data_IF_201649927752
#
_entry.id   IF_201649927752
#
_cell.length_a   1.000
_cell.length_b   1.000
_cell.length_c   1.000
_cell.angle_alpha   90.00
_cell.angle_beta   90.00
_cell.angle_gamma   90.00
#
_symmetry.space_group_name_H-M   'P 1'
#
loop_
_entity.id
_entity.type
_entity.pdbx_description
1 polymer ?
#
# COMPACT_ATOMS: atom_id res chain seq x y z
N UNK A 1 5.86 16.68 14.15
CA UNK A 1 4.14 17.18 13.27
C UNK A 1 3.70 15.88 12.34
N UNK A 2 2.74 14.95 12.36
CA UNK A 2 2.05 13.93 11.45
C UNK A 2 1.41 14.98 10.26
N UNK A 3 1.55 14.66 9.67
CA UNK A 3 0.82 15.42 8.52
C UNK A 3 -0.06 14.57 7.45
N UNK A 4 -0.86 14.49 6.82
CA UNK A 4 -1.46 14.08 6.09
C UNK A 4 -1.17 14.42 4.29
N UNK A 5 -0.67 13.78 3.43
CA UNK A 5 -0.39 13.84 2.21
C UNK A 5 -0.90 15.10 1.72
N UNK A 6 -2.38 15.04 1.63
CA UNK A 6 -3.48 16.08 1.27
C UNK A 6 -3.27 17.60 1.65
N UNK A 7 -2.29 17.65 3.01
CA UNK A 7 -2.05 18.84 3.61
C UNK A 7 -1.26 19.70 3.58
N UNK A 8 0.04 18.49 2.93
CA UNK A 8 1.16 19.03 2.09
C UNK A 8 1.18 20.20 1.42
N UNK A 9 0.34 20.29 0.84
CA UNK A 9 0.20 21.96 -0.09
C UNK A 9 -0.21 23.25 1.18
N UNK A 10 -0.69 22.97 1.65
CA UNK A 10 -1.29 24.12 2.98
C UNK A 10 -0.31 24.26 3.32
N UNK A 11 0.85 23.16 3.95
CA UNK A 11 1.58 23.21 4.89
C UNK A 11 2.76 23.77 4.43
N UNK A 12 2.91 23.59 3.05
CA UNK A 12 4.16 24.61 1.91
C UNK A 12 3.52 25.86 1.68
N UNK A 13 2.77 26.39 1.90
CA UNK A 13 2.24 27.65 1.85
C UNK A 13 2.74 28.30 2.81
N UNK A 14 3.47 28.29 4.14
CA UNK A 14 3.35 28.49 5.20
C UNK A 14 4.77 28.37 4.62
N UNK A 15 5.57 27.61 4.07
CA UNK A 15 7.18 28.11 4.51
C UNK A 15 7.66 26.15 4.46
N UNK A 16 9.07 26.06 4.48
CA UNK A 16 9.77 25.20 4.81
C UNK A 16 9.97 24.48 6.26
N UNK A 17 10.01 23.45 6.77
CA UNK A 17 10.22 22.44 7.62
C UNK A 17 11.96 22.60 7.38
N UNK A 18 13.17 22.12 8.37
CA UNK A 18 14.05 22.00 7.85
C UNK A 18 14.19 20.22 7.84
N UNK A 19 13.03 19.47 7.98
CA UNK A 19 13.33 18.05 8.18
C UNK A 19 11.80 17.66 7.50
N UNK A 20 11.69 16.73 6.80
CA UNK A 20 10.39 15.70 6.38
C UNK A 20 10.84 14.41 6.10
N UNK A 21 9.86 13.55 6.91
CA UNK A 21 10.07 12.52 6.66
C UNK A 21 8.79 11.58 5.92
N UNK A 22 9.06 11.11 4.66
CA UNK A 22 8.00 10.45 3.49
C UNK A 22 7.98 8.76 4.30
N UNK A 23 6.96 8.09 4.24
CA UNK A 23 7.52 6.61 5.12
C UNK A 23 5.79 6.12 4.45
N UNK A 24 5.91 5.19 3.98
CA UNK A 24 5.11 4.10 3.46
C UNK A 24 5.73 3.51 1.60
N UNK A 25 4.59 2.79 1.02
CA UNK A 25 4.80 2.17 0.24
C UNK A 25 4.12 2.71 -1.14
N UNK A 26 3.21 3.68 -1.19
CA UNK A 26 2.58 4.21 -2.33
C UNK A 26 3.30 5.32 -3.26
N UNK A 27 3.49 4.85 -4.52
CA UNK A 27 4.57 5.59 -5.26
C UNK A 27 4.12 6.88 -5.37
N UNK A 28 2.88 7.18 -6.06
CA UNK A 28 2.05 7.77 -6.59
C UNK A 28 2.14 9.31 -5.63
N UNK A 29 1.88 8.58 -4.21
CA UNK A 29 1.68 10.12 -2.97
C UNK A 29 3.19 10.10 -2.85
N UNK A 30 4.02 9.21 -3.12
CA UNK A 30 5.81 9.78 -2.30
C UNK A 30 6.24 10.52 -3.80
N UNK A 31 5.77 10.40 -4.75
CA UNK A 31 6.42 11.31 -5.96
C UNK A 31 5.88 12.47 -5.67
N UNK A 32 4.38 12.74 -5.39
CA UNK A 32 3.83 13.98 -5.19
C UNK A 32 4.44 14.71 -4.34
N UNK A 33 4.59 14.13 -3.15
CA UNK A 33 4.75 14.92 -1.83
C UNK A 33 6.21 15.34 -2.27
N UNK A 34 6.88 14.55 -2.23
CA UNK A 34 8.42 14.75 -2.99
C UNK A 34 8.49 15.88 -4.00
N UNK A 35 7.75 16.14 -5.33
CA UNK A 35 7.72 16.77 -6.20
C UNK A 35 7.05 18.15 -5.79
N UNK A 36 6.57 18.73 -4.77
CA UNK A 36 5.89 19.57 -4.10
C UNK A 36 7.03 20.16 -3.09
N UNK A 37 7.39 19.49 -2.50
CA UNK A 37 8.97 20.08 -1.10
C UNK A 37 9.87 20.49 -2.04
N UNK A 38 10.44 20.21 -3.39
CA UNK A 38 11.41 20.16 -4.38
C UNK A 38 11.06 22.01 -4.72
N UNK A 39 9.87 21.62 -5.21
CA UNK A 39 9.27 23.03 -5.70
C UNK A 39 9.36 24.36 -5.11
N UNK A 40 8.79 23.71 -4.07
CA UNK A 40 8.57 24.82 -2.80
C UNK A 40 10.64 25.57 -2.02
N UNK A 41 10.91 24.42 -2.29
CA UNK A 41 12.44 24.81 -1.80
C UNK A 41 13.04 25.60 -2.99
N UNK A 42 12.68 24.91 -3.91
CA UNK A 42 13.29 26.04 -5.25
C UNK A 42 12.69 27.40 -5.02
N UNK A 43 11.38 27.86 -5.07
CA UNK A 43 11.02 28.91 -4.76
C UNK A 43 11.92 29.37 -3.65
N UNK A 44 12.32 28.90 -2.85
CA UNK A 44 13.11 29.52 -1.48
C UNK A 44 14.19 29.50 -1.79
N UNK A 45 14.79 29.51 -2.73
CA UNK A 45 16.50 29.34 -3.29
C UNK A 45 17.06 28.20 -2.85
N UNK A 46 16.60 27.09 -2.56
CA UNK A 46 17.31 26.15 -2.44
C UNK A 46 17.69 25.14 -3.84
N UNK A 47 18.67 25.85 -4.48
CA UNK A 47 19.19 25.43 -5.83
C UNK A 47 19.68 23.89 -5.59
N UNK A 48 21.00 23.60 -4.64
CA UNK A 48 21.59 22.94 -4.43
C UNK A 48 20.52 21.44 -3.85
N UNK A 49 20.53 20.52 -4.77
CA UNK A 49 20.16 19.31 -4.51
C UNK A 49 21.02 17.81 -4.63
N UNK A 50 21.15 17.57 -3.09
CA UNK A 50 21.56 16.47 -3.42
C UNK A 50 21.29 15.04 -2.66
N UNK A 51 21.26 14.07 -2.99
CA UNK A 51 20.54 12.78 -3.50
C UNK A 51 21.23 11.58 -2.99
N UNK A 52 20.74 11.46 -1.96
CA UNK A 52 21.76 9.88 -1.38
C UNK A 52 20.92 8.66 -1.22
N UNK A 53 21.12 7.50 -1.31
CA UNK A 53 20.79 6.21 -1.27
C UNK A 53 21.45 5.30 -0.72
N UNK A 54 20.95 4.91 0.89
CA UNK A 54 21.63 4.19 1.57
C UNK A 54 21.56 2.94 1.24
N UNK A 55 22.77 2.30 0.82
CA UNK A 55 22.74 0.49 0.61
C UNK A 55 23.48 0.30 1.38
N UNK A 56 24.01 -1.63 1.51
CA UNK A 56 24.90 -2.02 2.38
C UNK A 56 26.26 -1.55 2.50
N UNK A 57 26.77 -0.55 2.28
CA UNK A 57 28.11 -0.12 1.99
C UNK A 57 28.03 1.18 2.51
N UNK A 58 26.89 1.98 2.60
CA UNK A 58 26.65 2.97 2.88
C UNK A 58 27.32 4.24 4.11
N UNK A 59 28.13 5.15 4.25
CA UNK A 59 28.69 6.09 4.56
C UNK A 59 27.61 6.76 5.50
N UNK A 60 27.67 6.54 6.61
CA UNK A 60 26.39 8.05 7.10
C UNK A 60 27.22 8.88 7.58
N UNK A 61 28.65 9.05 7.74
CA UNK A 61 29.43 9.85 8.51
C UNK A 61 29.59 11.01 7.23
N UNK A 62 28.91 10.70 5.66
CA UNK A 62 29.18 11.47 4.74
C UNK A 62 27.88 12.88 5.08
N UNK A 63 26.62 12.19 5.47
CA UNK A 63 25.81 13.50 6.23
C UNK A 63 26.14 14.44 7.04
N UNK A 64 27.11 13.65 8.11
CA UNK A 64 27.39 14.82 8.86
C UNK A 64 28.67 15.95 8.01
N UNK A 65 29.20 15.57 7.46
CA UNK A 65 30.54 16.01 6.45
C UNK A 65 29.76 17.18 5.77
N UNK A 66 28.58 16.48 5.04
CA UNK A 66 27.32 17.31 4.13
C UNK A 66 26.88 18.55 4.44
N UNK A 67 26.74 18.51 6.50
CA UNK A 67 26.25 19.52 6.81
C UNK A 67 27.62 20.37 7.43
N UNK A 68 28.52 20.30 7.05
CA UNK A 68 29.60 21.13 7.71
C UNK A 68 30.77 21.84 6.44
N UNK A 69 30.19 21.41 5.00
CA UNK A 69 30.68 21.48 4.06
C UNK A 69 30.31 22.77 3.39
N UNK A 70 30.56 24.06 3.15
CA UNK A 70 30.58 25.24 2.27
C UNK A 70 30.20 24.36 1.22
N UNK A 71 28.54 25.18 0.71
CA UNK A 71 28.73 25.03 -1.17
C UNK A 71 28.94 26.00 -1.45
N UNK A 72 29.63 26.17 -2.65
CA UNK A 72 30.38 27.24 -3.47
C UNK A 72 29.69 27.78 -4.35
N UNK A 73 28.53 27.72 -4.91
CA UNK A 73 27.54 27.64 -5.90
C UNK A 73 25.87 28.09 -4.98
N UNK A 74 25.58 27.59 -3.54
CA UNK A 74 24.60 28.52 -2.62
C UNK A 74 24.61 27.96 -1.16
N UNK A 75 24.29 28.85 -0.58
CA UNK A 75 24.00 29.11 0.93
C UNK A 75 22.99 28.33 0.95
N UNK A 76 21.78 27.76 0.18
CA UNK A 76 20.88 26.76 0.83
C UNK A 76 20.73 25.41 -0.83
N UNK A 77 20.50 23.84 0.64
CA UNK A 77 21.15 22.82 -0.04
C UNK A 77 19.50 22.06 0.10
N UNK A 78 19.13 21.09 -0.79
CA UNK A 78 18.16 20.23 -0.44
C UNK A 78 18.93 18.88 -0.42
N UNK A 79 18.47 18.28 0.81
CA UNK A 79 19.59 16.72 0.66
C UNK A 79 17.77 15.75 1.25
N UNK A 80 18.40 15.07 -0.06
CA UNK A 80 17.49 13.68 -0.27
C UNK A 80 17.98 12.69 0.74
N UNK A 81 17.43 11.53 1.59
CA UNK A 81 17.67 10.44 2.18
C UNK A 81 16.98 9.81 1.48
N UNK A 82 17.33 8.59 0.90
CA UNK A 82 16.65 7.39 0.67
C UNK A 82 16.68 6.25 1.25
N UNK A 83 15.96 5.58 2.16
CA UNK A 83 16.50 4.23 2.96
C UNK A 83 15.31 3.12 2.60
N UNK A 84 16.04 2.88 1.38
CA UNK A 84 15.26 1.46 0.42
C UNK A 84 14.69 0.31 1.09
N UNK A 85 15.61 -0.16 2.10
CA UNK A 85 14.88 -1.32 3.34
C UNK A 85 14.92 -1.14 4.38
N UNK A 86 14.19 0.51 4.52
CA UNK A 86 13.46 0.99 6.17
C UNK A 86 14.58 0.52 7.21
N UNK A 87 15.78 -0.01 6.92
CA UNK A 87 16.62 -0.49 8.43
C UNK A 87 17.71 0.01 8.41
N UNK A 88 17.98 1.20 8.68
CA UNK A 88 19.17 2.10 8.83
C UNK A 88 20.82 1.37 9.69
N UNK A 89 20.46 0.47 10.36
CA UNK A 89 21.57 -0.17 10.86
C UNK A 89 22.09 0.39 12.30
N UNK A 90 22.98 0.12 12.50
CA UNK A 90 23.17 1.13 13.89
C UNK A 90 23.90 2.53 13.82
N UNK A 91 24.46 2.44 13.15
CA UNK A 91 25.68 3.87 12.14
C UNK A 91 24.55 4.97 11.84
N UNK A 92 23.45 4.08 11.14
CA UNK A 92 22.08 5.00 10.60
C UNK A 92 21.30 5.49 11.56
N UNK A 93 20.73 4.72 12.58
CA UNK A 93 20.35 4.75 13.86
C UNK A 93 20.52 6.01 14.52
N UNK A 94 22.27 5.84 14.96
CA UNK A 94 22.57 7.19 15.51
C UNK A 94 22.83 8.92 14.80
N UNK A 95 23.22 8.42 12.94
CA UNK A 95 22.98 9.45 12.10
C UNK A 95 21.54 9.83 11.80
N UNK A 96 20.48 9.37 11.99
CA UNK A 96 19.10 10.00 12.06
C UNK A 96 18.50 10.67 12.82
N UNK A 97 19.23 9.89 14.59
CA UNK A 97 18.74 10.83 15.46
C UNK A 97 19.33 12.50 15.38
N UNK A 98 20.90 12.00 15.35
CA UNK A 98 21.08 13.24 15.47
C UNK A 98 20.90 14.62 14.33
N UNK A 99 20.07 13.84 13.21
CA UNK A 99 19.52 14.81 12.55
C UNK A 99 18.20 15.00 12.77
N UNK A 100 17.34 14.51 13.53
CA UNK A 100 16.60 14.45 13.94
C UNK A 100 16.22 15.44 15.23
N UNK A 101 17.37 15.83 16.10
CA UNK A 101 17.36 16.24 17.62
C UNK A 101 17.96 17.83 16.56
N UNK A 102 19.44 17.99 16.17
CA UNK A 102 19.57 19.24 15.29
C UNK A 102 19.67 19.32 13.58
N UNK A 103 18.52 20.12 12.92
CA UNK A 103 18.59 19.96 11.49
C UNK A 103 20.14 20.25 10.79
N UNK A 104 20.20 20.32 9.79
CA UNK A 104 21.80 20.77 9.18
C UNK A 104 21.50 22.22 8.73
N UNK A 105 22.93 22.97 9.21
CA UNK A 105 22.18 24.13 8.80
C UNK A 105 22.27 24.85 7.30
N UNK A 106 21.44 25.43 6.97
CA UNK A 106 20.85 26.02 5.41
C UNK A 106 20.56 24.66 4.87
N UNK A 107 20.12 23.92 5.16
CA UNK A 107 19.48 22.75 4.69
C UNK A 107 18.18 22.03 4.79
N UNK A 108 17.62 21.96 3.84
CA UNK A 108 16.06 21.37 3.60
C UNK A 108 16.33 19.68 3.85
N UNK A 109 16.30 19.23 4.72
CA UNK A 109 15.98 17.20 4.61
C UNK A 109 14.85 16.54 4.31
N UNK A 110 15.17 15.73 3.31
CA UNK A 110 14.02 14.73 3.17
C UNK A 110 14.19 13.22 3.37
N UNK A 111 13.69 12.57 3.97
CA UNK A 111 14.31 11.05 4.64
C UNK A 111 12.59 10.23 3.90
N UNK A 112 13.45 9.13 3.30
CA UNK A 112 12.13 8.19 1.97
C UNK A 112 12.24 7.10 2.72
N UNK A 113 11.25 6.70 3.24
CA UNK A 113 11.43 4.68 3.64
C UNK A 113 10.32 4.18 3.19
N UNK A 114 10.19 3.11 3.03
CA UNK A 114 8.98 1.93 3.03
C UNK A 114 8.65 2.18 4.33
N UNK A 115 7.17 1.83 3.87
CA UNK A 115 6.08 1.10 5.76
C UNK A 115 7.60 0.46 6.60
N UNK A 116 7.68 0.94 7.57
CA UNK A 116 8.89 0.18 8.60
C UNK A 116 7.24 -0.75 9.43
N UNK A 117 7.66 -1.94 9.45
CA UNK A 117 7.33 -2.80 10.60
C UNK A 117 6.84 -2.41 12.04
N UNK A 118 6.19 -3.19 12.98
CA UNK A 118 5.68 -2.48 14.37
C UNK A 118 6.58 -2.73 15.18
N UNK A 119 7.88 -3.27 14.70
CA UNK A 119 9.33 -3.31 15.95
C UNK A 119 9.95 -2.36 15.22
N UNK A 120 10.63 -1.94 14.54
CA UNK A 120 11.26 -0.96 13.73
C UNK A 120 9.99 0.33 13.79
N UNK A 121 8.98 0.33 13.96
CA UNK A 121 8.33 1.78 14.55
C UNK A 121 8.79 2.42 15.80
N UNK A 122 9.25 1.51 16.91
CA UNK A 122 9.38 1.21 18.26
C UNK A 122 10.84 1.78 18.50
N UNK A 123 11.73 1.86 17.28
CA UNK A 123 13.03 2.28 17.34
C UNK A 123 13.65 3.67 17.92
N UNK A 124 14.86 4.12 18.40
CA UNK A 124 14.19 5.10 18.45
C UNK A 124 14.95 6.53 17.71
N UNK A 125 15.41 5.51 16.53
CA UNK A 125 15.74 6.53 15.29
C UNK A 125 14.08 7.15 14.82
N UNK A 126 13.62 6.11 14.60
CA UNK A 126 12.24 6.20 13.95
C UNK A 126 11.24 7.46 15.17
N UNK A 127 11.46 6.73 16.07
CA UNK A 127 10.47 8.09 17.44
C UNK A 127 11.26 9.59 16.82
N UNK A 128 12.40 9.34 16.96
CA UNK A 128 12.91 10.78 16.95
C UNK A 128 12.73 11.60 15.50
N UNK A 129 12.38 10.87 14.58
CA UNK A 129 12.39 11.23 13.00
C UNK A 129 10.64 11.56 13.08
N UNK A 130 9.74 10.90 13.95
CA UNK A 130 8.51 10.98 13.80
C UNK A 130 8.32 12.26 15.25
N UNK A 131 8.83 12.35 16.02
CA UNK A 131 8.59 13.60 17.00
C UNK A 131 9.11 14.83 16.22
N UNK A 132 10.35 15.21 15.64
CA UNK A 132 11.36 16.29 15.60
C UNK A 132 11.45 16.85 13.90
N UNK A 133 10.29 16.18 13.18
CA UNK A 133 9.82 16.75 11.83
C UNK A 133 8.80 17.06 11.05
N UNK A 134 8.11 16.92 10.03
CA UNK A 134 7.07 16.70 9.51
C UNK A 134 6.97 15.49 8.78
N UNK A 135 6.42 14.44 9.66
CA UNK A 135 6.09 13.29 9.35
C UNK A 135 4.84 12.82 8.32
N UNK A 136 4.78 12.61 7.04
CA UNK A 136 4.08 12.25 6.53
C UNK A 136 4.18 10.45 6.00
N UNK A 137 3.00 10.01 6.66
CA UNK A 137 2.94 8.63 6.05
C UNK A 137 2.05 8.32 4.54
N UNK A 138 2.20 7.75 4.25
CA UNK A 138 1.95 7.39 2.53
C UNK A 138 1.49 6.03 2.74
N UNK A 139 -0.05 5.97 3.40
CA UNK A 139 -0.84 5.38 2.71
C UNK A 139 -1.77 4.16 1.61
N UNK A 140 -1.55 3.01 1.63
CA UNK A 140 -2.45 2.81 -0.18
C UNK A 140 -3.48 2.98 0.27
N UNK A 141 -3.91 3.41 -1.12
CA UNK A 141 -5.27 3.92 -1.05
C UNK A 141 -6.57 2.25 -0.87
N UNK A 142 -7.11 2.38 0.08
CA UNK A 142 -7.96 0.76 -0.26
C UNK A 142 -9.21 0.95 -1.31
N UNK A 143 -9.95 -0.07 -1.44
CA UNK A 143 -11.04 -0.08 -2.78
C UNK A 143 -11.77 0.56 -2.39
N UNK A 144 -12.05 0.76 -0.94
CA UNK A 144 -13.69 1.79 -0.37
C UNK A 144 -13.26 2.87 -0.71
N UNK A 145 -12.16 3.58 -0.59
CA UNK A 145 -11.88 4.54 -0.57
C UNK A 145 -11.55 5.17 -2.18
N UNK A 146 -11.04 4.47 -3.00
CA UNK A 146 -10.61 4.56 -4.41
C UNK A 146 -11.61 5.30 -4.92
N UNK A 147 -13.16 5.19 -4.85
CA UNK A 147 -14.04 6.02 -5.89
C UNK A 147 -13.99 7.61 -5.32
N UNK A 148 -13.84 7.60 -3.82
CA UNK A 148 -13.90 9.63 -3.07
C UNK A 148 -12.66 9.58 -3.63
N UNK A 149 -11.16 9.30 -3.79
CA UNK A 149 -10.08 9.61 -4.14
C UNK A 149 -10.60 9.94 -5.78
N UNK A 150 -10.59 9.06 -6.38
CA UNK A 150 -10.45 9.25 -7.91
C UNK A 150 -11.90 10.92 -8.04
N UNK A 151 -12.57 10.86 -7.53
CA UNK A 151 -13.47 11.83 -7.64
C UNK A 151 -12.78 13.73 -7.26
N UNK A 152 -12.32 13.29 -6.23
CA UNK A 152 -11.24 14.26 -5.54
C UNK A 152 -10.34 15.31 -6.86
N UNK A 153 -9.11 13.81 -7.48
CA UNK A 153 -8.81 14.10 -8.77
C UNK A 153 -9.64 14.91 -9.79
N UNK A 154 -10.46 14.20 -10.36
CA UNK A 154 -11.03 15.12 -10.90
C UNK A 154 -11.38 15.97 -11.29
N UNK A 155 -12.00 16.48 -9.48
CA UNK A 155 -12.26 17.57 -9.06
C UNK A 155 -11.53 19.07 -9.01
N UNK A 156 -10.14 18.77 -9.14
CA UNK A 156 -8.94 19.20 -9.31
C UNK A 156 -8.74 20.07 -10.72
N UNK A 157 -9.23 19.11 -11.50
CA UNK A 157 -9.16 19.36 -13.56
C UNK A 157 -10.49 20.30 -12.99
N UNK A 158 -11.44 20.07 -12.42
CA UNK A 158 -12.94 20.95 -12.84
C UNK A 158 -13.80 19.76 -13.52
N UNK A 159 -13.49 18.45 -13.41
CA UNK A 159 -14.47 17.01 -14.11
C UNK A 159 -14.92 16.93 -12.74
N UNK A 160 -16.09 16.37 -13.26
CA UNK A 160 -17.25 15.31 -12.55
C UNK A 160 -17.50 14.02 -13.53
N UNK A 161 -17.82 13.22 -12.68
CA UNK A 161 -18.56 12.10 -13.05
C UNK A 161 -19.61 11.39 -12.09
N UNK A 162 -20.84 10.24 -12.17
CA UNK A 162 -21.64 9.71 -11.39
C UNK A 162 -20.77 8.88 -10.63
N UNK A 163 -21.29 8.18 -9.49
CA UNK A 163 -20.92 7.07 -8.29
C UNK A 163 -20.74 5.86 -8.94
N UNK A 164 -21.40 5.29 -9.84
CA UNK A 164 -21.56 4.23 -10.88
C UNK A 164 -20.62 4.32 -11.40
N UNK A 165 -19.65 5.72 -12.30
CA UNK A 165 -18.96 5.35 -13.13
C UNK A 165 -17.67 5.60 -12.13
N UNK A 166 -17.58 6.08 -11.06
CA UNK A 166 -16.38 6.55 -10.14
C UNK A 166 -16.33 4.87 -9.39
N UNK A 167 -17.52 4.07 -9.58
CA UNK A 167 -16.64 2.98 -9.09
C UNK A 167 -16.32 2.09 -9.75
N UNK A 168 -17.14 2.13 -10.92
CA UNK A 168 -16.48 1.67 -12.21
C UNK A 168 -14.18 1.75 -12.23
N UNK A 169 -14.43 2.91 -12.80
CA UNK A 169 -12.97 3.71 -12.97
C UNK A 169 -12.18 2.75 -11.13
N UNK A 170 -12.89 2.77 -10.25
CA UNK A 170 -12.03 2.38 -9.08
C UNK A 170 -11.99 0.74 -9.04
N UNK A 171 -12.90 -0.14 -10.11
CA UNK A 171 -12.27 -1.07 -10.03
C UNK A 171 -10.93 -1.51 -11.31
N UNK A 172 -11.25 -0.97 -12.44
CA UNK A 172 -10.05 -0.93 -13.42
C UNK A 172 -9.16 0.00 -12.82
N UNK A 173 -8.73 0.40 -11.85
CA UNK A 173 -7.73 1.17 -11.73
C UNK A 173 -6.82 0.38 -10.17
N UNK A 174 -8.00 -0.52 -9.72
CA UNK A 174 -7.82 -0.82 -8.21
C UNK A 174 -5.97 -1.83 -8.31
N UNK A 175 -5.41 -1.01 -6.94
CA UNK A 175 -3.87 -1.45 -6.70
C UNK A 175 -3.10 -1.01 -7.36
N UNK A 176 -3.37 0.07 -8.15
CA UNK A 176 -2.41 0.42 -9.27
C UNK A 176 -2.89 2.36 -9.28
N UNK A 177 -2.41 3.14 -8.24
CA UNK A 177 -2.71 4.09 -8.19
C UNK A 177 -2.20 5.39 -9.36
N UNK A 178 -0.91 5.26 -9.60
CA UNK A 178 -0.33 5.50 -10.71
C UNK A 178 -0.99 5.70 -11.63
N UNK A 179 -1.52 4.22 -12.77
CA UNK A 179 -2.04 4.33 -13.58
C UNK A 179 -3.27 5.22 -13.54
N UNK A 180 -4.17 5.14 -12.17
CA UNK A 180 -5.71 5.87 -11.52
C UNK A 180 -5.38 6.90 -12.39
N UNK A 181 -4.23 7.87 -11.40
CA UNK A 181 -3.81 8.90 -11.86
C UNK A 181 -3.72 9.43 -13.68
N UNK A 182 -3.14 8.74 -14.14
CA UNK A 182 -2.63 8.75 -15.59
C UNK A 182 -4.00 8.36 -16.81
N UNK A 183 -5.04 7.98 -16.07
CA UNK A 183 -6.41 7.43 -16.75
C UNK A 183 -7.24 8.85 -16.23
N UNK A 184 -7.09 9.70 -15.02
CA UNK A 184 -7.78 10.75 -14.75
C UNK A 184 -7.08 11.50 -16.04
N UNK A 185 -5.71 11.91 -15.44
CA UNK A 185 -5.22 12.97 -16.68
C UNK A 185 -5.40 12.82 -18.25
N UNK A 186 -5.57 11.78 -18.42
CA UNK A 186 -5.73 11.21 -19.93
C UNK A 186 -7.47 12.09 -20.16
N UNK A 187 -8.59 11.54 -18.96
CA UNK A 187 -10.20 12.69 -19.32
C UNK A 187 -9.74 14.06 -19.25
N UNK A 188 -8.96 14.37 -18.45
CA UNK A 188 -8.79 15.88 -18.88
C UNK A 188 -8.23 15.91 -20.27
N UNK A 189 -7.57 15.97 -20.49
CA UNK A 189 -6.97 16.18 -22.24
C UNK A 189 -8.33 15.57 -22.97
N UNK A 190 -8.99 14.47 -23.20
CA UNK A 190 -10.43 13.97 -23.82
C UNK A 190 -11.59 14.52 -24.10
N UNK A 191 -11.85 15.43 -22.64
CA UNK A 191 -13.00 16.25 -22.37
C UNK A 191 -12.58 17.16 -21.73
N UNK A 192 -13.99 18.39 -22.37
CA UNK A 192 -14.02 19.68 -21.24
C UNK A 192 -14.25 19.61 -19.90
N UNK A 193 -13.94 20.68 -19.19
CA UNK A 193 -14.15 20.59 -17.71
C UNK A 193 -15.86 20.57 -17.42
N UNK A 194 -16.11 19.86 -16.30
CA UNK A 194 -17.46 19.41 -16.22
C UNK A 194 -17.53 18.27 -16.10
N UNK A 195 -19.43 17.89 -15.95
CA UNK A 195 -19.32 16.56 -16.02
C UNK A 195 -19.18 15.98 -17.12
N UNK A 196 -18.64 14.24 -17.13
CA UNK A 196 -17.85 13.43 -18.12
C UNK A 196 -19.72 12.44 -18.11
N UNK A 197 -19.65 11.80 -18.99
CA UNK A 197 -21.20 11.08 -19.37
C UNK A 197 -20.21 9.55 -19.03
N UNK A 198 -21.05 8.50 -18.58
CA UNK A 198 -19.91 7.48 -17.92
C UNK A 198 -19.41 6.42 -19.16
N UNK A 199 -20.33 6.20 -19.93
CA UNK A 199 -20.20 5.94 -21.04
C UNK A 199 -19.16 6.20 -21.96
N UNK A 200 -18.63 7.31 -22.24
CA UNK A 200 -17.13 8.31 -22.00
C UNK A 200 -16.44 7.87 -21.81
N UNK A 201 -16.33 8.13 -20.05
CA UNK A 201 -15.17 7.49 -19.47
C UNK A 201 -15.07 5.71 -19.65
N UNK A 202 -16.30 5.04 -19.87
CA UNK A 202 -15.96 3.56 -19.83
C UNK A 202 -15.39 2.95 -21.29
N UNK A 203 -15.58 4.38 -22.35
CA UNK A 203 -14.69 3.93 -23.30
C UNK A 203 -12.80 4.54 -23.41
N UNK A 204 -12.50 5.31 -22.40
CA UNK A 204 -11.32 5.75 -22.29
C UNK A 204 -11.01 5.09 -21.42
N UNK A 205 -11.21 4.96 -20.33
CA UNK A 205 -10.34 3.60 -19.14
C UNK A 205 -10.23 2.91 -20.03
N UNK A 206 -9.05 1.91 -19.59
CA UNK A 206 -8.44 0.88 -19.44
C UNK A 206 -8.37 -0.02 -18.24
N UNK A 207 -8.39 -1.39 -18.31
CA UNK A 207 -7.82 -1.78 -17.25
C UNK A 207 -6.74 -2.57 -17.00
N UNK A 208 -6.38 -1.34 -16.02
CA UNK A 208 -4.77 -1.05 -15.51
C UNK A 208 -4.71 -2.07 -14.00
N UNK A 209 -5.49 -2.09 -13.39
CA UNK A 209 -5.69 -2.86 -11.91
C UNK A 209 -4.60 -4.02 -12.08
N UNK A 210 -4.10 -3.57 -10.91
CA UNK A 210 -2.64 -4.54 -10.44
C UNK A 210 -2.83 -5.08 -8.88
N UNK A 211 -3.07 -6.67 -9.38
CA UNK A 211 -3.49 -7.42 -8.11
C UNK A 211 -1.98 -8.48 -7.34
N UNK A 212 -2.11 -8.35 -6.03
CA UNK A 212 -1.55 -9.43 -5.82
C UNK A 212 -2.16 -10.62 -5.22
N UNK A 213 -1.52 -11.68 -4.86
CA UNK A 213 -1.78 -13.29 -4.12
C UNK A 213 -2.75 -13.11 -3.14
N UNK A 214 -2.28 -11.72 -2.02
CA UNK A 214 -2.59 -11.25 -0.70
C UNK A 214 -3.73 -10.98 -0.90
N UNK A 215 -3.77 -10.16 -1.86
CA UNK A 215 -5.46 -9.59 -2.42
C UNK A 215 -6.43 -10.50 -2.55
N UNK A 216 -6.29 -11.83 -3.07
CA UNK A 216 -6.81 -12.76 -3.15
C UNK A 216 -7.29 -13.30 -2.37
N UNK A 217 -6.50 -13.65 -1.09
CA UNK A 217 -6.62 -14.29 0.15
C UNK A 217 -8.18 -13.20 0.66
N UNK A 218 -7.36 -11.82 0.48
CA UNK A 218 -8.61 -11.02 1.76
C UNK A 218 -10.13 -11.01 1.15
N UNK A 219 -10.05 -10.84 -0.62
CA UNK A 219 -11.50 -11.08 -1.55
C UNK A 219 -12.29 -12.64 -0.63
N UNK A 220 -11.19 -13.37 -1.04
CA UNK A 220 -12.07 -15.04 -0.74
C UNK A 220 -12.59 -14.75 0.48
N UNK A 221 -11.80 -14.05 1.97
CA UNK A 221 -11.84 -14.33 3.19
C UNK A 221 -13.23 -13.40 3.63
N UNK A 222 -13.27 -12.20 2.97
CA UNK A 222 -14.25 -10.91 3.19
C UNK A 222 -16.13 -11.71 2.26
N UNK A 223 -15.44 -13.09 1.29
CA UNK A 223 -17.22 -13.28 0.89
C UNK A 223 -17.21 -12.52 -0.42
N UNK A 224 -16.26 -11.76 -1.10
CA UNK A 224 -16.28 -10.29 -2.14
C UNK A 224 -16.04 -11.85 -3.46
N UNK A 225 -17.21 -12.31 -4.04
CA UNK A 225 -16.89 -12.71 -5.01
C UNK A 225 -16.47 -11.85 -6.60
N UNK A 226 -16.96 -10.53 -6.75
CA UNK A 226 -16.80 -10.17 -8.16
C UNK A 226 -15.15 -9.72 -7.83
N UNK A 227 -14.86 -9.52 -6.57
CA UNK A 227 -13.65 -9.05 -6.93
C UNK A 227 -12.61 -10.16 -6.45
N UNK A 228 -13.16 -11.20 -6.02
CA UNK A 228 -12.10 -12.79 -6.40
C UNK A 228 -12.16 -12.68 -7.90
N UNK A 229 -12.78 -12.68 -8.68
CA UNK A 229 -12.87 -13.03 -10.30
C UNK A 229 -11.75 -12.35 -10.99
N UNK A 230 -12.01 -10.65 -10.14
CA UNK A 230 -11.24 -9.23 -10.84
C UNK A 230 -9.73 -9.87 -10.45
N UNK A 231 -9.45 -10.26 -9.62
CA UNK A 231 -8.16 -10.62 -8.93
C UNK A 231 -7.21 -11.65 -9.47
N UNK A 232 -8.28 -12.98 -9.71
CA UNK A 232 -8.24 -14.29 -10.25
C UNK A 232 -7.53 -14.15 -11.95
N UNK A 233 -8.33 -13.13 -12.89
CA UNK A 233 -8.57 -13.04 -14.02
C UNK A 233 -7.35 -12.15 -14.39
N UNK A 234 -7.10 -11.22 -13.22
CA UNK A 234 -6.02 -10.43 -13.27
C UNK A 234 -4.65 -10.87 -13.16
N UNK A 235 -4.57 -11.74 -12.09
CA UNK A 235 -3.13 -12.27 -11.81
C UNK A 235 -3.00 -13.38 -13.24
N UNK A 236 -3.67 -14.20 -13.47
CA UNK A 236 -3.84 -14.93 -14.71
C UNK A 236 -3.42 -14.49 -16.12
N UNK A 237 -3.65 -13.24 -16.01
CA UNK A 237 -3.57 -12.47 -17.56
C UNK A 237 -1.95 -12.16 -17.18
N UNK A 238 -1.74 -11.07 -16.23
CA UNK A 238 -0.01 -11.14 -15.65
C UNK A 238 1.18 -12.20 -15.50
N UNK A 239 0.70 -13.47 -16.38
CA UNK A 239 1.56 -14.36 -16.30
C UNK A 239 2.01 -14.96 -14.50
N UNK A 240 1.04 -14.82 -13.69
CA UNK A 240 1.42 -15.36 -12.30
C UNK A 240 1.41 -17.10 -12.16
N UNK A 241 2.28 -17.35 -12.30
CA UNK A 241 2.49 -18.93 -11.62
C UNK A 241 1.56 -19.07 -10.62
N UNK A 242 0.76 -20.65 -10.78
CA UNK A 242 -0.35 -21.04 -9.86
C UNK A 242 0.30 -21.49 -8.56
N UNK A 243 1.61 -22.06 -8.03
CA UNK A 243 2.49 -21.52 -7.19
C UNK A 243 2.18 -20.56 -6.16
N UNK A 244 2.51 -19.50 -6.95
CA UNK A 244 2.76 -18.00 -6.39
C UNK A 244 1.76 -17.56 -5.48
N UNK A 245 0.39 -18.32 -5.86
CA UNK A 245 -1.12 -17.54 -5.71
C UNK A 245 -1.14 -18.56 -4.81
N UNK A 246 -1.16 -19.79 -4.23
CA UNK A 246 -1.24 -20.72 -3.31
C UNK A 246 -0.54 -20.46 -2.07
N UNK A 247 0.37 -20.00 -1.63
CA UNK A 247 1.12 -19.71 -0.80
C UNK A 247 0.46 -18.67 0.13
N UNK A 248 0.08 -17.35 -0.39
CA UNK A 248 -1.19 -16.54 -0.13
C UNK A 248 -2.12 -17.08 0.75
N UNK A 249 -2.48 -17.61 -0.35
CA UNK A 249 -4.16 -18.73 -0.07
C UNK A 249 -3.95 -19.17 1.52
N UNK A 250 -2.98 -20.12 1.50
CA UNK A 250 -2.83 -21.05 2.49
C UNK A 250 -2.32 -20.01 3.92
N UNK A 251 -1.84 -18.95 3.34
CA UNK A 251 -1.46 -17.79 5.12
C UNK A 251 -2.60 -17.23 5.51
N UNK A 252 -3.52 -16.99 4.16
CA UNK A 252 -4.91 -16.49 4.38
C UNK A 252 -5.91 -17.33 5.56
N UNK A 253 -6.04 -18.43 4.97
CA UNK A 253 -6.60 -19.84 5.44
C UNK A 253 -6.20 -20.58 6.99
N UNK A 254 -4.74 -20.45 7.18
CA UNK A 254 -4.41 -21.55 7.96
C UNK A 254 -4.54 -20.75 9.57
N UNK A 255 -4.64 -19.24 9.79
CA UNK A 255 -4.70 -18.80 11.31
C UNK A 255 -6.07 -19.10 11.29
N UNK A 256 -7.25 -18.79 10.40
CA UNK A 256 -8.75 -19.44 10.53
C UNK A 256 -8.97 -20.22 11.02
N UNK A 257 -8.07 -21.50 10.40
CA UNK A 257 -8.26 -23.21 11.15
C UNK A 257 -7.73 -23.22 12.36
N UNK A 258 -6.56 -22.40 12.69
CA UNK A 258 -6.05 -22.71 14.63
C UNK A 258 -6.73 -21.75 15.08
N UNK A 259 -7.67 -20.73 14.50
CA UNK A 259 -8.90 -20.18 15.43
C UNK A 259 -10.51 -21.05 15.64
N UNK A 260 -10.71 -21.63 14.84
CA UNK A 260 -11.68 -22.86 14.83
C UNK A 260 -11.47 -23.64 15.50
N UNK A 261 -10.29 -24.07 15.78
CA UNK A 261 -9.93 -25.42 16.03
C UNK A 261 -10.57 -24.90 17.56
N UNK A 262 -9.25 -23.70 18.10
CA UNK A 262 -9.57 -23.25 18.96
C UNK A 262 -10.87 -23.11 19.61
N UNK A 263 -11.76 -22.70 19.13
CA UNK A 263 -13.15 -22.17 19.38
C UNK A 263 -14.21 -23.73 19.75
N UNK A 264 -13.53 -24.45 19.41
CA UNK A 264 -14.24 -25.93 19.13
C UNK A 264 -13.55 -26.41 20.61
N UNK A 265 -12.55 -26.15 21.20
CA UNK A 265 -12.26 -26.43 22.51
C UNK A 265 -12.29 -25.36 23.70
N UNK A 266 -13.65 -24.81 23.21
CA UNK A 266 -14.10 -23.99 24.30
C UNK A 266 -13.22 -22.24 24.39
N UNK A 267 -12.50 -22.22 23.97
CA UNK A 267 -11.71 -20.92 23.90
C UNK A 267 -12.19 -19.80 23.53
N UNK A 268 -11.58 -18.86 24.03
CA UNK A 268 -12.29 -17.38 23.47
C UNK A 268 -11.66 -17.17 22.47
N UNK A 269 -12.46 -16.06 21.25
CA UNK A 269 -12.08 -16.15 20.44
C UNK A 269 -10.75 -15.09 20.11
N UNK A 270 -10.93 -13.90 20.61
CA UNK A 270 -9.93 -13.14 20.96
C UNK A 270 -8.66 -13.56 21.32
N UNK A 271 -8.60 -14.29 22.22
CA UNK A 271 -7.25 -15.59 22.98
C UNK A 271 -6.84 -16.29 21.55
N UNK A 272 -7.72 -16.79 20.85
CA UNK A 272 -7.72 -17.71 19.55
C UNK A 272 -6.61 -16.80 18.29
N UNK A 273 -7.07 -15.70 18.33
CA UNK A 273 -6.82 -14.73 17.34
C UNK A 273 -5.44 -14.89 17.66
N UNK A 274 -5.14 -13.79 19.10
CA UNK A 274 -3.51 -13.63 19.25
C UNK A 274 -2.56 -14.91 19.11
N UNK A 275 -3.38 -16.17 19.83
CA UNK A 275 -2.37 -17.52 19.53
C UNK A 275 -2.20 -17.76 17.96
N UNK A 276 -3.35 -17.42 17.30
CA UNK A 276 -3.42 -17.38 15.53
C UNK A 276 -2.00 -16.54 15.47
N UNK A 277 -1.80 -15.23 15.83
CA UNK A 277 -1.07 -14.36 15.47
C UNK A 277 -2.01 -13.35 14.38
N UNK A 278 -2.84 -13.15 14.64
CA UNK A 278 -3.88 -12.17 14.12
C UNK A 278 -3.77 -10.77 14.32
N UNK A 279 -3.34 -10.05 14.06
CA UNK A 279 -3.47 -8.48 14.59
C UNK A 279 -3.65 -7.43 13.88
N UNK A 280 -4.49 -6.17 14.59
CA UNK A 280 -4.36 -4.78 13.78
C UNK A 280 -5.65 -5.40 12.86
N UNK A 281 -5.77 -4.51 11.60
CA UNK A 281 -6.76 -4.67 10.68
C UNK A 281 -7.24 -6.07 10.29
N UNK A 282 -6.26 -7.21 10.16
CA UNK A 282 -6.63 -8.05 10.02
C UNK A 282 -7.70 -9.04 11.18
N UNK A 283 -8.07 -8.49 11.84
CA UNK A 283 -8.67 -9.33 13.38
C UNK A 283 -10.46 -8.88 12.80
N UNK A 284 -10.50 -7.68 12.31
CA UNK A 284 -11.66 -7.95 11.56
C UNK A 284 -12.26 -8.18 10.36
N UNK A 285 -11.26 -9.06 9.47
CA UNK A 285 -11.61 -10.06 8.51
C UNK A 285 -11.50 -11.20 8.71
N UNK A 286 -11.05 -11.80 9.49
CA UNK A 286 -10.89 -12.59 10.49
C UNK A 286 -11.74 -13.17 11.42
N UNK A 287 -12.66 -12.23 12.12
CA UNK A 287 -13.89 -12.72 12.54
C UNK A 287 -15.04 -12.70 11.36
N UNK A 288 -14.94 -11.99 10.75
CA UNK A 288 -16.18 -12.13 9.21
C UNK A 288 -15.80 -13.54 8.70
N UNK A 289 -14.64 -13.99 8.80
CA UNK A 289 -14.49 -15.20 7.92
C UNK A 289 -14.74 -16.42 8.39
N UNK A 290 -13.91 -16.39 10.03
CA UNK A 290 -14.43 -17.53 11.24
C UNK A 290 -16.22 -17.63 11.38
N UNK A 291 -17.05 -16.08 11.70
CA UNK A 291 -18.40 -16.61 11.22
C UNK A 291 -19.15 -17.13 9.84
N UNK A 292 -18.09 -17.09 8.74
CA UNK A 292 -18.37 -17.82 7.51
C UNK A 292 -18.24 -18.94 7.26
N UNK A 293 -17.30 -19.68 7.62
CA UNK A 293 -16.52 -21.04 7.10
C UNK A 293 -16.70 -21.52 8.81
N UNK A 294 -16.90 -23.31 8.28
CA UNK A 294 -16.56 -24.19 9.52
C UNK A 294 -15.28 -24.55 9.47
N UNK A 295 -15.03 -25.19 10.45
CA UNK A 295 -13.72 -25.76 10.53
C UNK A 295 -13.61 -27.38 9.61
N UNK A 296 -14.35 -27.50 9.21
CA UNK A 296 -14.66 -28.78 8.07
C UNK A 296 -14.40 -27.82 6.84
N UNK A 297 -15.24 -26.84 6.52
CA UNK A 297 -14.08 -26.16 4.92
C UNK A 297 -12.98 -25.35 5.06
N UNK A 298 -12.74 -25.28 6.18
CA UNK A 298 -11.05 -24.67 6.34
C UNK A 298 -9.98 -25.74 5.79
N UNK A 299 -10.75 -27.11 6.96
CA UNK A 299 -10.12 -27.85 6.29
C UNK A 299 -9.88 -28.80 5.08
N UNK A 300 -10.93 -29.01 4.43
CA UNK A 300 -10.94 -29.12 3.19
C UNK A 300 -10.62 -28.23 2.17
N UNK A 301 -10.54 -26.88 2.29
CA UNK A 301 -9.66 -26.31 1.47
C UNK A 301 -8.54 -26.49 1.50
N UNK A 302 -7.44 -26.18 2.72
CA UNK A 302 -6.20 -26.86 2.67
C UNK A 302 -5.49 -27.56 2.43
N UNK A 303 -6.70 -29.13 2.09
CA UNK A 303 -6.39 -30.74 1.27
C UNK A 303 -6.26 -30.21 0.18
N UNK A 304 -7.46 -29.47 -0.37
CA UNK A 304 -7.69 -29.12 -2.01
C UNK A 304 -6.28 -28.18 -2.22
N UNK A 305 -5.76 -27.38 -1.45
CA UNK A 305 -4.69 -26.45 -1.91
C UNK A 305 -3.19 -27.36 -2.03
N UNK A 306 -3.45 -28.90 -1.24
CA UNK A 306 -2.43 -29.59 -1.16
C UNK A 306 -2.30 -30.32 -2.53
N UNK A 307 -3.66 -30.39 -3.01
CA UNK A 307 -4.05 -31.26 -4.24
C UNK A 307 -3.44 -30.26 -5.65
N UNK A 308 -4.21 -29.00 -5.47
CA UNK A 308 -3.51 -27.96 -6.66
C UNK A 308 -1.95 -28.04 -6.52
N UNK A 309 -1.33 -27.72 -5.37
CA UNK A 309 -0.45 -28.02 -5.66
C UNK A 309 0.64 -28.84 -6.12
N UNK A 310 0.06 -30.42 -5.75
CA UNK A 310 0.69 -31.36 -6.88
C UNK A 310 0.19 -31.44 -8.40
N UNK A 311 -0.66 -30.77 -8.67
CA UNK A 311 -1.54 -29.93 -9.95
C UNK A 311 0.00 -29.53 -10.60
N UNK A 312 -0.16 -28.06 -9.77
CA UNK A 312 1.09 -27.38 -10.27
C UNK A 312 2.31 -27.60 -10.25
N UNK A 313 2.42 -28.63 -10.29
CA UNK A 313 4.07 -29.05 -10.12
C UNK A 313 4.44 -30.38 -11.27
N UNK A 314 3.01 -30.52 -12.05
CA UNK A 314 2.67 -31.44 -12.90
C UNK A 314 2.71 -33.01 -12.40
N UNK A 315 2.66 -33.26 -10.47
CA UNK A 315 2.28 -34.53 -10.22
C UNK A 315 1.31 -35.26 -10.64
N UNK A 316 0.34 -34.50 -10.49
CA UNK A 316 -1.26 -34.68 -10.87
C UNK A 316 -1.67 -33.99 -11.88
N UNK A 317 -2.66 -34.62 -12.45
CA UNK A 317 -3.12 -34.47 -14.01
C UNK A 317 -4.29 -33.05 -14.06
N UNK A 318 -4.42 -32.41 -14.40
CA UNK A 318 -5.15 -31.06 -14.28
C UNK A 318 -4.93 -29.97 -14.72
N UNK A 319 -5.76 -28.87 -14.60
CA UNK A 319 -5.80 -27.52 -14.50
C UNK A 319 -5.65 -26.64 -13.27
N UNK A 320 -4.28 -26.46 -12.54
CA UNK A 320 -4.12 -25.66 -11.61
C UNK A 320 -5.06 -24.27 -11.67
N UNK A 321 -5.06 -23.47 -12.59
CA UNK A 321 -6.01 -22.10 -12.09
C UNK A 321 -7.10 -22.80 -12.20
N UNK A 322 -7.80 -23.41 -12.90
CA UNK A 322 -8.94 -24.02 -12.52
C UNK A 322 -9.81 -24.28 -11.35
N UNK A 323 -8.91 -25.30 -10.66
CA UNK A 323 -8.80 -25.60 -9.66
C UNK A 323 -8.60 -24.46 -8.62
N UNK A 324 -7.73 -23.63 -8.44
CA UNK A 324 -7.86 -22.20 -7.51
C UNK A 324 -8.85 -21.86 -7.61
N UNK A 325 -9.49 -21.31 -8.85
CA UNK A 325 -10.70 -20.47 -9.34
C UNK A 325 -11.90 -21.14 -8.69
N UNK A 326 -12.03 -22.66 -8.81
CA UNK A 326 -13.37 -23.43 -8.13
C UNK A 326 -13.48 -23.21 -6.67
N UNK A 327 -11.81 -23.13 -6.00
CA UNK A 327 -11.96 -23.48 -4.46
C UNK A 327 -12.02 -21.67 -4.03
N UNK A 328 -11.37 -20.68 -4.74
CA UNK A 328 -11.74 -19.65 -4.22
C UNK A 328 -13.36 -19.37 -4.41
N UNK A 329 -13.53 -19.54 -5.52
CA UNK A 329 -15.40 -19.38 -5.74
C UNK A 329 -15.99 -19.79 -4.70
N UNK A 330 -16.09 -21.03 -4.24
CA UNK A 330 -16.34 -22.03 -3.27
C UNK A 330 -16.09 -21.38 -2.01
N UNK A 331 -15.20 -20.84 -1.31
CA UNK A 331 -15.28 -20.30 -0.19
C UNK A 331 -15.51 -18.97 -0.01
N UNK A 332 -15.50 -18.04 -0.82
CA UNK A 332 -16.36 -16.40 -1.31
C UNK A 332 -18.09 -16.89 -1.45
N UNK A 333 -18.18 -17.67 -1.43
CA UNK A 333 -19.93 -18.18 -1.86
C UNK A 333 -20.51 -18.47 -0.43
N UNK A 334 -19.46 -18.88 0.56
CA UNK A 334 -20.14 -19.26 1.47
C UNK A 334 -20.70 -18.46 2.37
N UNK A 335 -21.82 -18.39 2.41
CA UNK A 335 -22.78 -17.35 3.62
C UNK A 335 -22.93 -16.26 3.25
N UNK A 336 -22.68 -16.20 2.17
CA UNK A 336 -23.18 -14.71 1.38
C UNK A 336 -24.01 -14.66 0.80
N UNK A 337 -25.45 -16.04 1.04
CA UNK A 337 -26.76 -16.05 0.21
C UNK A 337 -27.64 -15.57 1.41
N UNK A 338 -27.20 -15.36 2.17
CA UNK A 338 -28.26 -14.47 3.18
C UNK A 338 -28.53 -13.22 3.66
N UNK A 339 -27.88 -12.53 2.61
CA UNK A 339 -27.50 -10.93 2.63
C UNK A 339 -28.23 -10.35 1.41
N UNK A 340 -28.96 -11.38 0.69
CA UNK A 340 -29.62 -10.77 -0.42
C UNK A 340 -31.24 -11.00 -0.35
N UNK A 341 -31.92 -11.08 0.95
CA UNK A 341 -33.06 -10.89 1.11
C UNK A 341 -33.75 -10.16 2.33
#
# INVERSE_FOLDING_TARGET
MNLAPQQLSQHLSRGLNPLYVLTGDEPLSQRECLDAIRAKARELGFDERTSLTSDRYFNWAQIAEFGQAMSLFSSQRLLEIHIPTGKPGLDGSKALQAIAAEALPDTVTVIILPAVDWRDAKSAWYIALQQNSIFIELREVGPAQLPRWIASRLALQKQSTDIETLTFMANQVEGNLLAAHQEIQKLGLLYPEGAIAGDDVRAAVLNVSRFDAVQLGEAVLSGDIDRTVRILDGLKDEGAQPVAVMNPLIWAITPLLKIKQAEARGENLNSAMVQAKVFGPKQALAKQAVGRLSLKQLQAALLKLADIDKTAKGIMQGDAWLEISRLCFGLARIGTSARSR
#
